data_IF_469334975562
#
_entry.id   IF_469334975562
#
_cell.length_a   1.000
_cell.length_b   1.000
_cell.length_c   1.000
_cell.angle_alpha   90.00
_cell.angle_beta   90.00
_cell.angle_gamma   90.00
#
_symmetry.space_group_name_H-M   'P 1'
#
loop_
_entity.id
_entity.type
_entity.pdbx_description
1 polymer ?
#
# COMPACT_ATOMS: atom_id res chain seq x y z
N UNK A 1 -28.52 -4.15 -11.61
CA UNK A 1 -27.74 -5.01 -10.16
C UNK A 1 -26.22 -4.87 -10.43
N UNK A 2 -25.26 -4.06 -9.86
CA UNK A 2 -23.83 -4.12 -10.10
C UNK A 2 -22.94 -5.49 -10.38
N UNK A 3 -22.53 -5.32 -11.38
CA UNK A 3 -21.44 -6.90 -11.62
C UNK A 3 -20.47 -6.43 -10.37
N UNK A 4 -20.68 -7.45 -9.18
CA UNK A 4 -18.93 -7.42 -8.38
C UNK A 4 -17.86 -7.82 -9.02
N UNK A 5 -16.99 -6.64 -9.31
CA UNK A 5 -16.12 -7.19 -10.03
C UNK A 5 -15.31 -7.52 -8.61
N UNK A 6 -14.27 -8.75 -8.34
CA UNK A 6 -13.52 -9.29 -7.82
C UNK A 6 -12.72 -8.11 -7.57
N UNK A 7 -12.08 -7.24 -6.56
CA UNK A 7 -10.92 -6.30 -6.33
C UNK A 7 -10.09 -7.22 -6.03
N UNK A 8 -8.85 -6.02 -6.54
CA UNK A 8 -7.43 -6.90 -6.82
C UNK A 8 -7.02 -5.93 -5.47
N UNK A 9 -6.56 -6.96 -4.67
CA UNK A 9 -5.51 -6.74 -3.52
C UNK A 9 -4.30 -6.10 -3.66
N UNK A 10 -4.06 -5.12 -2.84
CA UNK A 10 -2.62 -4.24 -3.43
C UNK A 10 -2.45 -3.92 -1.81
N UNK A 11 -1.02 -4.15 -1.35
CA UNK A 11 0.02 -3.83 0.06
C UNK A 11 0.65 -3.11 -0.36
N UNK A 12 0.26 -1.77 0.17
CA UNK A 12 1.42 -0.68 0.20
C UNK A 12 1.90 -0.57 0.95
N UNK A 13 3.26 0.01 1.12
CA UNK A 13 4.69 -0.04 2.52
C UNK A 13 5.29 1.31 2.47
N UNK A 14 5.22 1.90 3.59
CA UNK A 14 6.00 3.29 3.91
C UNK A 14 7.16 2.64 4.67
N UNK A 15 8.44 3.19 4.41
CA UNK A 15 9.51 3.24 5.18
C UNK A 15 9.33 3.61 7.03
N UNK A 16 8.74 4.49 6.50
CA UNK A 16 8.48 5.24 8.42
C UNK A 16 7.47 6.85 7.58
N UNK A 17 6.24 7.16 8.21
CA UNK A 17 5.63 8.33 8.49
C UNK A 17 6.05 9.63 8.16
N UNK A 18 6.10 10.09 7.47
CA UNK A 18 6.39 11.49 6.33
C UNK A 18 5.84 12.18 5.67
N UNK A 19 5.90 13.44 5.45
CA UNK A 19 4.71 14.28 4.86
C UNK A 19 5.18 13.84 3.30
N UNK A 20 6.46 13.32 3.12
CA UNK A 20 6.36 13.01 1.43
C UNK A 20 5.68 11.87 1.18
N UNK A 21 5.08 11.10 1.67
CA UNK A 21 4.22 9.95 1.60
C UNK A 21 2.53 10.60 1.11
N UNK A 22 2.28 11.41 1.57
CA UNK A 22 0.98 12.57 1.65
C UNK A 22 0.17 11.96 0.83
N UNK A 23 0.63 11.98 -0.91
CA UNK A 23 0.05 11.72 -1.87
C UNK A 23 -0.64 10.38 -1.67
N UNK A 24 -0.10 9.05 -1.00
CA UNK A 24 -0.16 7.85 -0.59
C UNK A 24 -1.33 7.76 0.16
N UNK A 25 -1.65 8.95 1.41
CA UNK A 25 -2.38 8.78 1.96
C UNK A 25 -3.77 9.54 1.63
N UNK A 26 -3.74 10.17 0.29
CA UNK A 26 -4.57 10.66 -0.25
C UNK A 26 -5.15 9.99 -0.63
N UNK A 27 -4.97 9.21 -2.01
CA UNK A 27 -5.27 8.18 -2.61
C UNK A 27 -5.83 7.22 -1.83
N UNK A 28 -5.32 6.89 -0.77
CA UNK A 28 -6.04 5.60 -0.05
C UNK A 28 -7.28 6.20 0.93
N UNK A 29 -7.00 7.08 1.66
CA UNK A 29 -8.53 8.05 2.19
C UNK A 29 -9.28 8.67 1.34
N UNK A 30 -9.20 9.10 0.31
CA UNK A 30 -10.27 9.95 -0.84
C UNK A 30 -10.76 8.36 -1.52
N UNK A 31 -10.91 7.67 -1.58
CA UNK A 31 -11.39 6.50 -2.43
C UNK A 31 -10.69 6.35 -3.65
N UNK A 32 -9.69 6.85 -3.74
CA UNK A 32 -8.93 7.04 -5.51
C UNK A 32 -8.48 5.50 -6.26
N UNK A 33 -7.48 4.48 -4.83
CA UNK A 33 -7.62 3.71 -5.39
C UNK A 33 -8.55 2.34 -5.07
N UNK A 34 -9.35 2.74 -4.52
CA UNK A 34 -10.89 2.22 -4.63
C UNK A 34 -11.74 2.14 -5.49
N UNK A 35 -12.47 2.99 -6.04
CA UNK A 35 -12.38 3.65 -7.92
C UNK A 35 -11.82 2.83 -8.70
N UNK A 36 -10.98 2.24 -8.55
CA UNK A 36 -10.03 1.67 -9.69
C UNK A 36 -9.93 0.17 -9.21
N UNK A 37 -11.00 -0.26 -8.43
CA UNK A 37 -10.83 -1.29 -8.38
C UNK A 37 -9.62 -2.04 -7.04
N UNK A 38 -9.25 -1.61 -6.66
CA UNK A 38 -8.12 -1.81 -5.90
C UNK A 38 -8.52 -2.22 -4.04
N UNK A 39 -7.94 -2.81 -3.58
CA UNK A 39 -8.36 -3.32 -2.15
C UNK A 39 -7.03 -2.89 -1.61
N UNK A 40 -6.81 -2.03 -1.00
CA UNK A 40 -5.61 -1.18 -0.40
C UNK A 40 -5.31 -1.84 1.14
N UNK A 41 -4.01 -2.54 1.29
CA UNK A 41 -4.17 -2.13 2.59
C UNK A 41 -2.67 -1.12 2.97
N UNK A 42 -2.25 -0.14 3.36
CA UNK A 42 -1.49 0.38 3.85
C UNK A 42 -0.87 0.36 5.12
N UNK A 43 0.69 -0.05 5.02
CA UNK A 43 1.35 -0.38 6.27
C UNK A 43 2.70 0.22 6.69
N UNK A 44 2.83 1.01 7.82
CA UNK A 44 4.57 1.27 8.12
C UNK A 44 5.39 -0.02 8.16
N UNK A 45 6.27 -0.26 7.68
CA UNK A 45 7.14 -1.02 7.35
C UNK A 45 7.61 -1.14 8.96
N UNK A 46 7.78 -2.83 9.12
CA UNK A 46 7.79 -3.46 10.16
C UNK A 46 8.85 -3.73 10.54
N UNK A 47 9.67 -3.62 11.93
CA UNK A 47 11.15 -3.59 12.36
C UNK A 47 11.83 -5.20 12.23
N UNK A 48 11.11 -6.09 11.96
CA UNK A 48 11.19 -7.48 11.55
C UNK A 48 11.83 -7.32 10.12
N UNK A 49 11.54 -6.57 9.44
CA UNK A 49 11.90 -6.82 7.80
C UNK A 49 12.95 -5.87 7.64
N UNK A 50 13.51 -5.14 8.57
CA UNK A 50 15.26 -4.35 8.72
C UNK A 50 15.36 -3.43 7.79
N UNK A 51 14.63 -3.65 6.49
CA UNK A 51 14.20 -2.59 5.31
C UNK A 51 13.69 -3.30 4.31
N UNK A 52 13.12 -2.17 3.51
CA UNK A 52 11.95 -1.97 2.92
C UNK A 52 11.73 -3.08 1.77
N UNK A 53 12.83 -3.30 1.37
CA UNK A 53 13.40 -3.85 -0.05
C UNK A 53 12.74 -5.96 0.31
N UNK A 54 12.71 -6.11 1.82
CA UNK A 54 12.93 -7.27 2.64
C UNK A 54 11.58 -7.97 2.38
N UNK A 55 11.00 -6.66 2.54
CA UNK A 55 9.52 -6.82 2.44
C UNK A 55 8.64 -7.39 1.06
N UNK A 56 9.62 -6.49 0.08
CA UNK A 56 8.57 -6.76 -1.44
C UNK A 56 9.43 -8.54 -1.31
N UNK A 57 10.25 -8.81 -1.08
CA UNK A 57 11.07 -10.10 -1.35
C UNK A 57 10.54 -11.06 -0.78
N UNK A 58 10.27 -11.15 0.48
CA UNK A 58 9.02 -11.57 0.95
C UNK A 58 7.70 -11.98 0.77
N UNK A 59 7.25 -11.56 -0.06
CA UNK A 59 5.83 -11.06 -0.63
C UNK A 59 4.99 -10.31 0.23
N UNK A 60 5.97 -9.46 1.44
CA UNK A 60 4.35 -8.76 2.16
C UNK A 60 4.01 -7.54 2.11
N UNK A 61 4.62 -6.87 0.67
CA UNK A 61 4.39 -5.75 0.39
C UNK A 61 4.49 -5.66 -1.46
N UNK A 62 3.56 -5.53 -2.12
CA UNK A 62 3.41 -5.35 -3.32
C UNK A 62 4.62 -3.98 -4.00
N UNK A 63 4.10 -2.64 -3.02
CA UNK A 63 4.74 -1.75 -3.70
C UNK A 63 5.05 -1.22 -2.29
N UNK A 64 6.77 -0.78 -2.09
CA UNK A 64 7.04 -0.03 -0.81
C UNK A 64 7.98 1.30 -1.36
N UNK A 65 7.61 2.50 -0.83
CA UNK A 65 8.42 3.52 -0.94
C UNK A 65 10.04 3.00 0.04
N UNK A 66 10.88 3.79 -0.78
CA UNK A 66 12.14 3.87 -0.45
C UNK A 66 12.76 5.24 -0.16
N UNK A 67 13.63 5.19 0.67
CA UNK A 67 14.39 6.89 1.25
C UNK A 67 15.78 6.75 0.20
#
# INVERSE_FOLDING_TARGET
>A
MATQHSRQPLRLMEVFRTVFYTPIYVSVAGGFLDSEGLDVTFTTCPPEFGQVHRALIQGAADISGSG
#
